data_IF_747096649206
#
_entry.id   IF_747096649206
#
_cell.length_a   1.000
_cell.length_b   1.000
_cell.length_c   1.000
_cell.angle_alpha   90.00
_cell.angle_beta   90.00
_cell.angle_gamma   90.00
#
_symmetry.space_group_name_H-M   'P 1'
#
loop_
_entity.id
_entity.type
_entity.pdbx_description
1 polymer ?
#
# COMPACT_ATOMS: atom_id res chain seq x y z
N UNK A 1 12.60 36.88 9.28
CA UNK A 1 13.49 35.82 8.72
C UNK A 1 13.67 34.68 9.32
N UNK A 2 13.32 34.52 10.74
CA UNK A 2 13.70 33.18 11.19
C UNK A 2 12.82 32.50 11.39
N UNK A 3 11.20 32.64 10.78
CA UNK A 3 9.87 31.54 11.00
C UNK A 3 9.92 30.84 9.62
N UNK A 4 10.31 31.23 8.14
CA UNK A 4 10.46 30.67 7.09
C UNK A 4 11.20 29.69 7.27
N UNK A 5 12.45 29.43 7.91
CA UNK A 5 12.78 28.19 7.93
C UNK A 5 12.60 27.39 8.96
N UNK A 6 12.26 27.46 9.74
CA UNK A 6 10.92 26.56 10.87
C UNK A 6 9.58 26.05 10.45
N UNK A 7 9.44 26.88 9.22
CA UNK A 7 8.06 26.01 8.57
C UNK A 7 8.92 25.06 7.89
N UNK A 8 9.54 25.25 6.87
CA UNK A 8 10.20 24.30 6.31
C UNK A 8 10.42 22.76 7.02
N UNK A 9 11.05 23.07 7.84
CA UNK A 9 11.97 21.83 8.56
C UNK A 9 10.68 21.08 9.39
N UNK A 10 9.40 21.18 9.56
CA UNK A 10 8.34 20.80 9.83
C UNK A 10 7.81 19.89 9.22
N UNK A 11 7.70 20.02 7.22
CA UNK A 11 7.40 19.49 6.36
C UNK A 11 8.45 18.46 6.18
N UNK A 12 9.46 18.23 6.39
CA UNK A 12 10.29 17.11 6.50
C UNK A 12 10.26 15.73 7.03
N UNK A 13 9.10 15.83 8.12
CA UNK A 13 9.18 14.97 9.14
C UNK A 13 8.28 14.05 9.37
N UNK A 14 7.33 13.45 7.85
CA UNK A 14 6.46 12.65 7.99
C UNK A 14 6.15 11.82 6.62
N UNK A 15 7.77 11.26 6.67
CA UNK A 15 7.70 10.14 5.43
C UNK A 15 7.58 9.15 6.28
N UNK A 16 6.70 8.12 5.79
CA UNK A 16 6.53 7.04 6.64
C UNK A 16 6.68 5.58 5.89
N UNK A 17 7.43 4.92 6.16
CA UNK A 17 7.16 3.58 5.88
C UNK A 17 6.29 2.74 5.81
N UNK A 18 5.41 1.77 4.36
CA UNK A 18 4.25 1.18 4.39
C UNK A 18 4.84 0.19 3.78
N UNK A 19 3.69 -0.67 3.24
CA UNK A 19 3.80 -2.08 2.51
C UNK A 19 3.25 -1.45 1.14
N UNK A 20 3.24 -1.96 0.03
CA UNK A 20 2.53 -1.43 -1.00
C UNK A 20 2.04 -2.56 -1.52
N UNK A 21 0.96 -2.92 -2.04
CA UNK A 21 0.66 -4.72 -2.86
C UNK A 21 -0.11 -3.84 -4.14
N UNK A 22 0.26 -4.56 -5.38
CA UNK A 22 -0.47 -4.25 -6.57
C UNK A 22 -1.27 -5.62 -7.20
N UNK A 23 -2.22 -5.42 -7.21
CA UNK A 23 -3.11 -6.23 -7.97
C UNK A 23 -2.25 -7.25 -9.45
N UNK A 24 -1.68 -6.12 -10.03
CA UNK A 24 -1.31 -6.75 -11.63
C UNK A 24 0.09 -7.52 -11.22
N UNK A 25 0.92 -7.03 -9.69
CA UNK A 25 2.06 -7.49 -9.01
C UNK A 25 1.68 -9.28 -8.87
N UNK A 26 0.18 -9.34 -8.32
CA UNK A 26 -0.39 -11.10 -7.95
C UNK A 26 -0.59 -12.06 -9.25
N UNK A 27 -0.41 -11.30 -10.64
CA UNK A 27 -1.12 -12.17 -11.71
C UNK A 27 -2.22 -11.87 -11.71
N UNK A 28 -3.20 -10.85 -11.38
CA UNK A 28 -4.93 -10.43 -11.77
C UNK A 28 -4.60 -9.73 -12.87
N UNK A 29 -5.75 -9.69 -13.54
CA UNK A 29 -5.59 -8.45 -14.74
C UNK A 29 -6.54 -7.13 -14.26
N UNK A 30 -5.41 -6.75 -12.93
CA UNK A 30 -6.10 -5.44 -12.38
C UNK A 30 -5.01 -4.37 -11.43
N UNK A 31 -5.20 -3.10 -11.75
CA UNK A 31 -4.05 -1.61 -11.42
C UNK A 31 -4.56 -1.64 -10.29
N UNK A 32 -5.22 -1.94 -9.30
CA UNK A 32 -5.45 -1.22 -7.57
C UNK A 32 -4.31 -1.59 -7.13
N UNK A 33 -4.00 -0.74 -6.28
CA UNK A 33 -2.85 -0.41 -5.33
C UNK A 33 -2.79 -0.33 -4.41
N UNK A 34 -2.49 -0.88 -2.97
CA UNK A 34 -3.14 -1.33 -1.56
C UNK A 34 -2.19 -0.76 -0.97
N UNK A 35 -1.71 0.46 -0.39
CA UNK A 35 -1.30 1.00 0.92
C UNK A 35 -1.63 0.20 2.14
N UNK A 36 -0.88 0.01 3.10
CA UNK A 36 -0.74 -0.26 4.86
C UNK A 36 0.54 -0.34 5.23
N UNK A 37 0.39 0.00 6.82
CA UNK A 37 1.65 -0.59 7.75
C UNK A 37 1.86 -1.75 7.82
N UNK A 38 0.84 -2.83 7.62
CA UNK A 38 1.15 -4.60 8.19
C UNK A 38 0.85 -4.58 6.69
N UNK A 39 1.10 -6.24 7.09
CA UNK A 39 0.65 -7.24 5.86
C UNK A 39 -0.84 -7.69 5.88
N UNK A 40 -1.02 -7.69 7.59
CA UNK A 40 -2.69 -8.72 7.74
C UNK A 40 -3.51 -7.32 6.88
N UNK A 41 -3.56 -5.80 6.77
CA UNK A 41 -4.40 -4.54 6.58
C UNK A 41 -4.41 -4.65 5.40
N UNK A 42 -3.30 -5.26 4.28
CA UNK A 42 -3.31 -4.81 3.37
C UNK A 42 -4.19 -6.26 2.10
N UNK A 43 -3.86 -7.89 3.17
CA UNK A 43 -4.68 -8.64 3.24
C UNK A 43 -6.06 -8.59 2.80
N UNK A 44 -6.58 -8.07 3.95
CA UNK A 44 -7.95 -7.08 4.11
C UNK A 44 -8.46 -6.78 3.51
N UNK A 45 -7.64 -6.06 2.74
CA UNK A 45 -7.98 -4.64 1.52
C UNK A 45 -8.43 -5.34 0.05
N UNK A 46 -7.15 -5.67 0.14
CA UNK A 46 -6.97 -7.24 -0.90
C UNK A 46 -8.34 -8.17 -1.19
N UNK A 47 -8.63 -8.73 -0.07
CA UNK A 47 -9.45 -9.63 0.25
C UNK A 47 -10.95 -8.96 -0.42
N UNK A 48 -11.42 -7.88 0.24
CA UNK A 48 -12.43 -7.14 0.01
C UNK A 48 -12.62 -6.35 -1.42
N UNK A 49 -11.57 -6.03 -2.15
CA UNK A 49 -11.57 -5.90 -3.28
C UNK A 49 -11.97 -7.00 -4.35
N UNK A 50 -10.95 -8.35 -4.10
CA UNK A 50 -11.15 -9.23 -5.02
C UNK A 50 -12.73 -9.84 -4.54
N UNK A 51 -13.32 -10.20 -3.58
CA UNK A 51 -14.68 -10.11 -3.61
C UNK A 51 -15.54 -9.36 -4.31
N UNK A 52 -15.31 -8.28 -4.16
CA UNK A 52 -16.35 -6.97 -4.94
C UNK A 52 -15.56 -6.89 -6.29
N UNK A 53 -14.85 -7.00 -6.94
CA UNK A 53 -14.49 -6.78 -8.01
C UNK A 53 -14.13 -8.30 -8.81
N UNK A 54 -13.49 -9.25 -8.42
CA UNK A 54 -13.60 -10.63 -9.14
C UNK A 54 -14.60 -11.93 -8.60
N UNK A 55 -15.63 -11.77 -7.77
CA UNK A 55 -16.50 -12.59 -6.92
C UNK A 55 -15.57 -13.70 -6.10
N UNK A 56 -14.33 -13.40 -5.89
CA UNK A 56 -13.00 -13.79 -4.59
C UNK A 56 -13.42 -13.56 -3.31
N UNK A 57 -14.45 -14.10 -2.92
CA UNK A 57 -14.71 -14.05 -1.17
C UNK A 57 -13.34 -14.33 -0.56
N UNK A 58 -12.83 -15.18 -0.85
CA UNK A 58 -11.91 -15.73 -0.07
C UNK A 58 -10.61 -16.27 -0.97
N UNK A 59 -9.39 -15.51 -0.45
CA UNK A 59 -7.96 -15.26 -1.28
C UNK A 59 -7.24 -16.99 -0.89
N UNK A 60 -7.21 -17.80 -2.16
CA UNK A 60 -6.86 -18.91 -1.76
C UNK A 60 -5.21 -18.64 -1.22
N UNK A 61 -4.78 -20.05 -0.87
CA UNK A 61 -3.40 -19.80 -0.20
C UNK A 61 -2.09 -19.70 -1.18
N UNK A 62 -1.99 -20.14 -2.81
CA UNK A 62 -1.98 -19.45 -3.87
C UNK A 62 -1.59 -18.26 -4.49
N UNK A 63 -2.71 -17.71 -4.01
CA UNK A 63 -2.84 -16.35 -4.07
C UNK A 63 -2.37 -15.46 -2.75
N UNK A 64 -2.50 -15.87 -2.11
CA UNK A 64 -1.78 -14.73 -0.84
C UNK A 64 -0.27 -15.71 -0.76
N UNK A 65 0.21 -16.16 -0.99
CA UNK A 65 2.21 -16.66 -1.47
C UNK A 65 2.27 -15.61 -2.55
N UNK A 66 1.66 -15.14 -3.19
CA UNK A 66 1.93 -14.24 -4.52
C UNK A 66 1.72 -12.65 -3.60
N UNK A 67 0.60 -12.71 -3.16
CA UNK A 67 0.01 -11.49 -1.97
C UNK A 67 1.57 -10.93 -2.02
N UNK A 68 1.84 -12.52 -0.74
CA UNK A 68 3.67 -11.56 -0.25
C UNK A 68 4.49 -11.52 -0.54
N UNK A 69 5.06 -12.21 -1.89
CA UNK A 69 5.63 -11.95 -2.47
C UNK A 69 6.13 -10.68 -3.44
N UNK A 70 4.85 -10.21 -3.83
CA UNK A 70 4.81 -9.15 -4.71
C UNK A 70 4.42 -7.66 -3.23
N UNK A 71 4.90 -7.75 -2.35
CA UNK A 71 4.95 -6.77 -1.09
C UNK A 71 6.06 -5.92 -1.00
N UNK A 72 6.19 -5.08 -1.19
CA UNK A 72 7.38 -3.71 -1.74
C UNK A 72 7.18 -2.41 -0.58
N UNK A 73 8.52 -2.65 0.71
CA UNK A 73 8.46 -1.44 1.45
C UNK A 73 8.03 0.19 0.41
N UNK A 74 7.25 0.71 0.69
CA UNK A 74 7.28 2.21 0.00
C UNK A 74 7.71 2.79 1.42
N UNK A 75 7.78 4.56 0.78
CA UNK A 75 8.05 5.94 1.84
C UNK A 75 6.81 6.90 1.45
N UNK A 76 5.47 6.92 1.83
CA UNK A 76 4.66 7.55 1.76
C UNK A 76 4.52 8.41 2.24
N UNK A 77 3.97 10.14 1.56
CA UNK A 77 3.67 11.35 2.32
C UNK A 77 2.44 10.94 3.50
N UNK A 78 2.02 12.21 3.98
CA UNK A 78 1.11 12.86 5.00
C UNK A 78 -0.12 12.20 4.25
N UNK A 79 -0.86 12.50 2.41
CA UNK A 79 -1.54 12.14 1.97
C UNK A 79 -2.11 10.75 1.50
N UNK A 80 -1.12 9.95 2.08
CA UNK A 80 -0.88 8.40 1.79
C UNK A 80 -0.52 8.18 0.03
N UNK A 81 0.35 8.88 -0.61
CA UNK A 81 0.62 8.90 -1.29
C UNK A 81 2.42 8.16 -1.47
N UNK A 82 2.33 7.17 -2.60
CA UNK A 82 4.14 6.91 -2.57
C UNK A 82 4.95 8.02 -2.88
N UNK A 83 5.83 8.42 -2.05
CA UNK A 83 6.67 8.98 -2.44
C UNK A 83 7.94 8.30 -3.33
N UNK A 84 8.06 8.91 -4.57
CA UNK A 84 9.07 8.64 -5.61
C UNK A 84 10.46 8.92 -5.59
#
# INVERSE_FOLDING_TARGET
>A
MQLIWYIKKMEEKKKKKMYKLTCHDVGVDCDVEFLGENFDEIMEKAAQHAAAEHNLPIIPPNIKKKCLASLREVEVNEQGKEIK
#
